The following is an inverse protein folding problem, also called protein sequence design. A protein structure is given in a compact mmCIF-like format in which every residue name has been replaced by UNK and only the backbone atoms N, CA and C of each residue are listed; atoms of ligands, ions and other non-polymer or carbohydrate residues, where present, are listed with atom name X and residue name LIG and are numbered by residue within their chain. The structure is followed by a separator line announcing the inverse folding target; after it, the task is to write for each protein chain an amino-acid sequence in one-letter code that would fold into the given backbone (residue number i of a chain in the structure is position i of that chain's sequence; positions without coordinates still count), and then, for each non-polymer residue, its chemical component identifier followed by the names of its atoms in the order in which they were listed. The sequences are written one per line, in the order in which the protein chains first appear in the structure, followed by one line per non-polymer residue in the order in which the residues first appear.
data_IF_466010794141
#
_entry.id   IF_466010794141
#
_cell.length_a   1.000
_cell.length_b   1.000
_cell.length_c   1.000
_cell.angle_alpha   90.00
_cell.angle_beta   90.00
_cell.angle_gamma   90.00
#
_symmetry.space_group_name_H-M   'P 1'
#
loop_
_entity.id
_entity.type
_entity.pdbx_description
1 polymer ?
#
# COMPACT_ATOMS: atom_id res chain seq x y z
N UNK A 1 -11.92 15.86 -1.04
CA UNK A 1 -11.86 15.45 0.64
C UNK A 1 -10.76 15.78 1.42
N UNK A 2 -11.20 16.43 2.40
CA UNK A 2 -9.65 17.08 2.50
C UNK A 2 -9.57 16.87 4.28
N UNK A 3 -8.62 16.42 4.57
CA UNK A 3 -7.76 15.93 5.83
C UNK A 3 -7.68 17.39 6.79
N UNK A 4 -8.18 16.63 8.24
CA UNK A 4 -7.65 17.59 9.26
C UNK A 4 -5.79 17.96 9.10
N UNK A 5 -5.83 18.97 8.59
CA UNK A 5 -4.18 19.29 8.59
C UNK A 5 -3.28 19.45 9.77
N UNK A 6 -4.23 20.00 10.65
CA UNK A 6 -3.96 20.69 11.74
C UNK A 6 -3.54 19.26 12.72
N UNK A 7 -4.32 18.11 12.87
CA UNK A 7 -3.84 16.79 13.54
C UNK A 7 -3.15 16.15 12.74
N UNK A 8 -2.84 16.41 11.16
CA UNK A 8 -2.10 14.97 10.33
C UNK A 8 -0.49 16.23 11.00
N UNK A 9 -0.50 17.48 10.73
CA UNK A 9 0.99 18.01 11.12
C UNK A 9 1.35 17.67 12.27
N UNK A 10 0.25 17.73 13.74
CA UNK A 10 0.70 17.40 14.61
C UNK A 10 1.41 16.02 14.97
N UNK A 11 0.55 14.63 14.18
CA UNK A 11 0.72 13.59 14.56
C UNK A 11 1.82 13.17 13.42
N UNK A 12 2.33 13.65 12.49
CA UNK A 12 3.90 13.75 12.02
C UNK A 12 5.34 13.92 12.82
N UNK A 13 5.03 15.07 13.74
CA UNK A 13 5.95 15.53 14.39
C UNK A 13 7.40 16.29 13.84
N UNK A 14 7.65 15.84 12.10
CA UNK A 14 8.57 16.06 11.85
C UNK A 14 8.36 17.33 10.94
N UNK A 15 9.44 18.36 10.97
CA UNK A 15 9.51 18.94 9.76
C UNK A 15 9.58 18.70 8.72
N UNK A 16 8.87 19.21 7.86
CA UNK A 16 8.99 18.90 6.36
C UNK A 16 9.32 19.64 5.19
N UNK A 17 10.24 19.38 4.10
CA UNK A 17 11.09 20.46 3.67
C UNK A 17 9.91 21.50 2.76
N UNK A 18 10.32 23.32 3.15
CA UNK A 18 10.13 24.13 2.68
C UNK A 18 9.18 24.06 1.43
N UNK A 19 9.55 23.07 0.59
CA UNK A 19 9.04 22.95 -0.91
C UNK A 19 7.99 21.19 -0.95
N UNK A 20 7.11 21.04 0.59
CA UNK A 20 6.58 20.27 0.21
C UNK A 20 5.24 20.64 0.36
N UNK A 21 4.41 21.18 -0.64
CA UNK A 21 3.03 21.63 -0.43
C UNK A 21 2.03 20.45 0.42
N UNK A 22 1.41 21.16 1.24
CA UNK A 22 0.11 20.71 2.00
C UNK A 22 -1.13 20.36 1.47
N UNK A 23 -1.46 20.87 0.58
CA UNK A 23 -2.41 21.04 -0.49
C UNK A 23 -2.35 20.15 -1.47
N UNK A 24 -1.30 19.41 -1.81
CA UNK A 24 -1.26 18.02 -2.32
C UNK A 24 -1.12 16.51 -1.41
N UNK A 25 -1.62 16.73 0.15
CA UNK A 25 -1.34 15.86 0.54
C UNK A 25 -2.25 14.46 -0.46
N UNK A 26 -1.65 13.61 -0.48
CA UNK A 26 -2.38 12.23 -1.11
C UNK A 26 -2.90 11.33 -0.40
N UNK A 27 -2.07 10.74 0.40
CA UNK A 27 -2.04 9.92 1.57
C UNK A 27 -1.78 9.81 2.49
N UNK A 28 -1.75 9.54 3.99
CA UNK A 28 -1.52 9.94 5.64
C UNK A 28 -1.54 7.79 5.40
N UNK A 29 -0.45 7.51 5.83
CA UNK A 29 -0.27 5.84 6.22
C UNK A 29 -0.04 5.65 7.31
N UNK A 30 -0.88 4.86 8.15
CA UNK A 30 -0.55 5.08 9.89
C UNK A 30 -0.40 3.38 10.07
N UNK A 31 1.38 3.03 10.79
CA UNK A 31 1.19 1.63 10.95
C UNK A 31 0.89 1.73 12.24
N UNK A 32 -0.16 0.35 12.29
CA UNK A 32 -1.24 0.48 13.85
C UNK A 32 -0.17 -0.10 14.86
N UNK A 33 0.53 -0.70 15.16
CA UNK A 33 1.84 -1.52 15.74
C UNK A 33 2.48 -0.62 16.31
N UNK A 34 3.31 -0.10 15.74
CA UNK A 34 4.08 1.30 15.99
C UNK A 34 3.97 2.85 16.31
N UNK A 35 2.44 2.82 15.59
CA UNK A 35 1.97 4.28 15.52
C UNK A 35 2.68 5.35 15.22
N UNK A 36 3.72 4.42 13.56
CA UNK A 36 4.39 5.57 13.21
C UNK A 36 3.45 6.02 11.63
N UNK A 37 3.53 7.41 11.36
CA UNK A 37 2.79 8.02 10.36
C UNK A 37 3.93 8.26 9.36
N UNK A 38 3.15 7.94 7.46
CA UNK A 38 4.38 8.36 6.85
C UNK A 38 3.33 8.84 6.15
N UNK A 39 3.61 10.32 5.29
CA UNK A 39 2.45 11.28 4.22
C UNK A 39 3.18 10.94 2.92
N UNK A 40 2.11 10.97 1.87
CA UNK A 40 2.39 10.75 0.51
C UNK A 40 2.04 12.01 0.19
N UNK A 41 2.90 13.22 -0.67
CA UNK A 41 2.35 14.43 -1.45
C UNK A 41 2.55 13.97 -2.88
N UNK A 42 1.20 14.65 -3.54
CA UNK A 42 2.22 14.80 -5.00
C UNK A 42 3.02 16.01 -4.89
N UNK A 43 3.80 15.78 -5.71
CA UNK A 43 4.93 16.95 -6.32
C UNK A 43 4.29 17.73 -7.27
N UNK A 44 4.55 19.15 -6.94
CA UNK A 44 3.50 20.38 -7.92
C UNK A 44 3.87 19.82 -9.16
N UNK A 45 4.76 19.19 -10.00
CA UNK A 45 4.88 18.83 -12.02
C UNK A 45 3.96 17.27 -11.69
N UNK A 46 3.47 16.88 -10.90
CA UNK A 46 2.27 15.76 -11.08
C UNK A 46 2.70 14.57 -11.65
N UNK A 47 3.94 14.24 -11.76
CA UNK A 47 5.09 13.27 -12.21
C UNK A 47 5.68 12.05 -11.18
N UNK A 48 5.41 12.17 -9.98
CA UNK A 48 5.79 11.11 -8.64
C UNK A 48 4.86 12.14 -7.40
N UNK A 49 5.47 10.80 -6.71
CA UNK A 49 4.79 11.42 -5.57
C UNK A 49 5.95 11.17 -4.27
N UNK A 50 6.41 12.26 -3.33
CA UNK A 50 6.95 12.28 -2.37
C UNK A 50 6.78 11.68 -1.57
N UNK A 51 7.22 10.45 -0.63
CA UNK A 51 6.82 9.69 0.39
C UNK A 51 7.70 9.87 1.45
N UNK A 52 7.06 10.65 2.56
CA UNK A 52 7.63 11.43 3.75
C UNK A 52 7.45 10.54 5.11
N UNK A 53 8.51 10.11 6.17
CA UNK A 53 8.46 9.09 7.12
C UNK A 53 8.81 10.47 8.19
N UNK A 54 8.36 10.27 9.22
CA UNK A 54 8.73 10.48 10.93
C UNK A 54 10.55 10.57 11.16
N UNK A 55 11.13 9.98 10.37
CA UNK A 55 12.81 9.99 10.51
C UNK A 55 13.05 11.19 9.59
N UNK A 56 12.35 12.10 8.73
CA UNK A 56 12.84 12.82 7.96
C UNK A 56 13.10 12.32 6.63
N UNK A 57 13.53 10.86 6.42
CA UNK A 57 13.42 10.66 4.74
C UNK A 57 12.15 11.01 4.41
N UNK A 58 12.99 11.43 2.55
CA UNK A 58 12.06 11.72 1.64
C UNK A 58 12.89 10.61 0.54
N UNK A 59 11.07 10.09 0.12
CA UNK A 59 11.77 9.24 -0.93
C UNK A 59 10.93 9.77 -2.30
N UNK A 60 11.39 9.52 -3.60
CA UNK A 60 10.54 9.99 -4.40
C UNK A 60 9.50 8.23 -4.96
N UNK A 61 8.46 8.61 -5.36
CA UNK A 61 7.68 7.47 -6.06
C UNK A 61 7.28 7.41 -7.30
N UNK A 62 7.46 7.03 -8.38
CA UNK A 62 6.62 7.35 -9.84
C UNK A 62 5.79 6.37 -10.09
N UNK A 63 5.12 6.93 -10.51
CA UNK A 63 4.12 6.09 -11.71
C UNK A 63 4.73 5.44 -12.59
N UNK A 64 4.56 3.94 -12.69
CA UNK A 64 5.46 3.45 -13.49
C UNK A 64 5.20 3.57 -15.02
N UNK A 65 3.47 3.74 -15.36
CA UNK A 65 3.43 4.10 -16.65
C UNK A 65 3.89 5.66 -17.44
N UNK A 66 4.64 6.32 -16.27
CA UNK A 66 4.98 7.67 -16.59
C UNK A 66 6.95 7.68 -16.44
N UNK A 67 7.30 6.38 -15.86
CA UNK A 67 8.61 6.27 -15.34
C UNK A 67 9.23 5.69 -16.29
N UNK A 68 10.69 6.02 -16.47
CA UNK A 68 11.65 4.84 -17.42
C UNK A 68 11.60 3.60 -16.31
N UNK A 69 11.55 3.06 -16.36
CA UNK A 69 11.97 1.52 -15.31
C UNK A 69 12.45 0.26 -16.26
N UNK A 70 13.22 -0.88 -15.44
CA UNK A 70 13.79 -1.87 -15.67
C UNK A 70 13.12 -3.13 -15.75
N UNK A 71 12.05 -3.76 -16.66
CA UNK A 71 11.21 -4.74 -16.27
C UNK A 71 11.96 -6.18 -16.29
N UNK A 72 13.49 -6.28 -16.70
CA UNK A 72 14.48 -7.19 -17.25
C UNK A 72 15.03 -6.99 -15.34
N UNK A 73 15.61 -6.35 -14.45
CA UNK A 73 15.96 -6.09 -13.31
C UNK A 73 14.59 -7.39 -12.17
N UNK A 74 13.59 -6.58 -12.56
CA UNK A 74 12.59 -7.48 -11.88
C UNK A 74 12.40 -8.84 -12.08
N UNK A 75 12.43 -9.02 -13.67
CA UNK A 75 12.52 -10.68 -13.61
C UNK A 75 13.81 -11.31 -13.83
N UNK A 76 14.98 -10.89 -13.53
CA UNK A 76 16.13 -11.25 -12.87
C UNK A 76 16.10 -11.98 -11.69
N UNK A 77 16.02 -11.07 -10.94
CA UNK A 77 15.71 -11.24 -9.36
C UNK A 77 14.42 -12.13 -9.23
N UNK A 78 13.50 -12.20 -9.57
CA UNK A 78 12.39 -13.42 -10.10
C UNK A 78 12.84 -14.34 -10.34
N UNK A 79 13.96 -14.54 -11.32
CA UNK A 79 14.37 -15.67 -12.19
C UNK A 79 13.43 -16.29 -13.43
N UNK A 80 12.47 -15.50 -13.14
CA UNK A 80 10.89 -15.86 -14.05
C UNK A 80 10.45 -14.78 -14.73
N UNK A 81 10.09 -14.18 -16.49
CA UNK A 81 9.14 -13.11 -16.83
C UNK A 81 7.69 -13.43 -16.74
N UNK A 82 7.25 -12.54 -15.71
CA UNK A 82 5.79 -12.40 -15.87
C UNK A 82 4.96 -11.29 -16.96
N UNK A 83 3.98 -12.04 -16.72
CA UNK A 83 3.09 -11.33 -18.07
C UNK A 83 2.84 -10.23 -17.29
N UNK A 84 3.38 -9.03 -18.11
CA UNK A 84 2.76 -7.45 -17.35
C UNK A 84 1.70 -6.89 -18.17
N UNK A 85 0.90 -7.38 -19.19
CA UNK A 85 -0.58 -6.90 -19.64
C UNK A 85 -1.56 -7.45 -18.81
N UNK A 86 -0.88 -8.81 -17.92
CA UNK A 86 -2.00 -9.36 -16.65
C UNK A 86 -1.40 -8.52 -15.27
N UNK A 87 -0.31 -8.60 -15.40
CA UNK A 87 0.42 -7.91 -13.87
C UNK A 87 1.14 -6.58 -14.44
N UNK A 88 -0.19 -5.56 -13.78
CA UNK A 88 0.25 -3.86 -13.79
C UNK A 88 1.23 -3.68 -12.88
N UNK A 89 2.48 -3.29 -13.42
CA UNK A 89 3.58 -2.63 -12.11
C UNK A 89 3.15 -1.46 -12.14
N UNK A 90 2.49 -0.99 -11.17
CA UNK A 90 1.92 0.60 -10.76
C UNK A 90 2.24 1.36 -10.22
N UNK A 91 3.72 1.11 -9.47
CA UNK A 91 4.46 2.28 -8.78
C UNK A 91 5.79 1.66 -8.86
N UNK A 92 7.23 2.19 -9.37
CA UNK A 92 8.37 2.48 -8.86
C UNK A 92 8.95 3.06 -8.02
N UNK A 93 10.05 3.06 -6.68
CA UNK A 93 10.78 3.32 -5.89
C UNK A 93 12.16 2.91 -6.04
N UNK A 94 12.90 3.31 -6.95
CA UNK A 94 14.61 3.05 -7.15
C UNK A 94 14.23 1.74 -7.63
N UNK A 95 14.85 0.64 -6.59
CA UNK A 95 14.61 -0.46 -7.07
C UNK A 95 13.86 -1.57 -6.36
N UNK A 96 12.38 -1.23 -6.57
CA UNK A 96 11.27 -1.37 -5.12
C UNK A 96 10.04 -1.35 -6.22
N UNK A 97 8.87 -2.64 -6.40
CA UNK A 97 8.82 -2.56 -7.61
C UNK A 97 7.08 -2.85 -6.49
N UNK A 98 5.88 -1.77 -7.47
CA UNK A 98 4.65 -2.21 -6.88
C UNK A 98 3.57 -2.82 -8.00
N UNK A 99 3.46 -3.95 -8.12
CA UNK A 99 2.48 -4.78 -8.78
C UNK A 99 1.09 -4.85 -8.44
N UNK A 100 0.32 -4.47 -8.62
CA UNK A 100 -0.87 -4.75 -8.84
C UNK A 100 -1.22 -6.00 -9.33
N UNK A 101 -2.59 -6.60 -8.52
CA UNK A 101 -2.94 -7.73 -9.09
C UNK A 101 -4.64 -7.72 -8.88
N UNK A 102 -4.69 -7.09 -8.30
CA UNK A 102 -6.10 -7.50 -8.02
C UNK A 102 -7.48 -7.83 -9.13
N UNK A 103 -6.94 -7.23 -10.34
CA UNK A 103 -7.81 -7.51 -11.78
C UNK A 103 -7.30 -8.26 -12.63
N UNK A 104 -5.98 -9.40 -12.23
CA UNK A 104 -4.85 -10.03 -13.31
C UNK A 104 -5.57 -11.38 -13.03
N UNK A 105 -5.32 -11.56 -13.98
CA UNK A 105 -5.76 -13.44 -14.19
C UNK A 105 -5.44 -14.22 -13.13
N UNK A 106 -5.71 -15.31 -12.25
CA UNK A 106 -5.59 -16.19 -11.80
C UNK A 106 -4.23 -16.88 -11.62
N UNK A 107 -3.68 -17.25 -12.67
CA UNK A 107 -2.68 -17.86 -13.43
C UNK A 107 -1.40 -17.07 -12.73
N UNK A 108 -1.21 -15.70 -13.56
CA UNK A 108 -0.09 -15.20 -13.01
C UNK A 108 -0.10 -14.65 -11.94
N UNK A 109 -1.25 -14.05 -10.86
CA UNK A 109 -1.21 -13.77 -9.67
C UNK A 109 -0.48 -14.88 -9.18
N UNK A 110 -0.78 -16.26 -9.04
CA UNK A 110 -0.47 -17.16 -8.29
C UNK A 110 0.88 -17.63 -8.55
N UNK A 111 1.22 -17.31 -9.90
CA UNK A 111 3.09 -17.62 -10.01
C UNK A 111 3.70 -16.54 -9.21
N UNK A 112 3.17 -15.18 -9.34
CA UNK A 112 3.83 -14.04 -8.58
C UNK A 112 3.97 -13.87 -7.38
N UNK A 113 2.76 -14.67 -6.81
CA UNK A 113 3.22 -15.01 -5.35
C UNK A 113 3.70 -16.25 -4.74
N UNK A 114 3.62 -17.50 -5.87
CA UNK A 114 4.44 -18.34 -5.25
C UNK A 114 6.22 -18.25 -5.57
N UNK A 115 6.62 -17.49 -6.87
CA UNK A 115 7.50 -16.94 -6.82
C UNK A 115 8.32 -16.14 -5.64
N UNK A 116 7.48 -14.77 -4.86
CA UNK A 116 8.04 -14.25 -3.40
C UNK A 116 8.07 -15.54 -2.81
N UNK A 117 6.88 -16.02 -2.51
CA UNK A 117 7.36 -17.28 -1.36
C UNK A 117 8.52 -17.87 -1.17
N UNK A 118 9.01 -18.07 -2.94
CA UNK A 118 10.08 -18.64 -2.81
C UNK A 118 11.81 -17.82 -2.70
N UNK A 119 11.35 -16.73 -2.97
CA UNK A 119 12.59 -15.59 -3.26
C UNK A 119 12.77 -15.12 -1.68
N UNK A 120 11.50 -14.61 -0.57
CA UNK A 120 11.80 -14.59 0.50
C UNK A 120 11.68 -15.54 1.05
N UNK A 121 11.84 -17.25 0.92
CA UNK A 121 11.53 -18.46 1.80
C UNK A 121 10.69 -18.44 2.81
N UNK A 122 9.51 -17.14 2.67
CA UNK A 122 8.38 -17.65 3.73
C UNK A 122 7.75 -18.59 3.17
N UNK A 123 6.46 -19.48 3.98
CA UNK A 123 5.45 -20.63 3.73
C UNK A 123 4.36 -20.25 3.02
N UNK A 124 3.52 -20.99 1.99
CA UNK A 124 2.55 -20.44 1.83
C UNK A 124 1.42 -19.99 2.63
N UNK A 125 1.74 -20.54 3.86
CA UNK A 125 0.77 -20.52 5.29
C UNK A 125 0.87 -19.52 5.56
N UNK A 126 2.19 -18.66 5.72
CA UNK A 126 2.58 -17.34 6.36
C UNK A 126 1.94 -16.31 5.39
N UNK A 127 2.14 -16.63 4.31
CA UNK A 127 0.89 -15.89 2.90
C UNK A 127 -0.46 -15.69 3.65
N UNK A 128 -0.99 -16.78 3.35
CA UNK A 128 -2.34 -17.22 3.90
C UNK A 128 -2.57 -16.48 5.36
N UNK A 129 -2.00 -16.70 6.22
CA UNK A 129 -1.91 -16.29 7.79
C UNK A 129 -1.74 -14.71 7.48
N UNK A 130 -1.36 -14.04 6.79
CA UNK A 130 -0.88 -12.26 6.42
C UNK A 130 -2.31 -11.51 5.34
N UNK A 131 -2.56 -12.79 4.49
CA UNK A 131 -3.97 -12.14 3.72
C UNK A 131 -5.21 -12.00 4.69
N UNK A 132 -5.11 -13.30 4.99
CA UNK A 132 -6.74 -13.49 6.80
C UNK A 132 -6.53 -12.15 7.04
N UNK A 133 -5.67 -11.46 8.10
CA UNK A 133 -5.28 -10.52 8.36
C UNK A 133 -5.87 -9.33 7.90
N UNK A 134 -5.24 -9.28 6.96
CA UNK A 134 -5.75 -8.39 5.95
C UNK A 134 -7.36 -7.82 5.50
N UNK A 135 -7.69 -9.22 5.98
CA UNK A 135 -8.67 -9.31 4.70
C UNK A 135 -10.49 -9.72 6.09
N UNK A 136 -9.70 -9.56 6.99
CA UNK A 136 -10.81 -10.24 8.41
C UNK A 136 -11.60 -11.44 8.03
N UNK A 137 -10.80 -12.37 7.47
CA UNK A 137 -11.18 -13.63 7.08
C UNK A 137 -10.37 -14.68 6.78
N UNK A 138 -10.99 -15.71 7.04
CA UNK A 138 -10.06 -17.37 6.96
C UNK A 138 -9.64 -17.46 5.30
N UNK A 139 -8.06 -17.22 4.99
CA UNK A 139 -7.51 -17.22 3.76
C UNK A 139 -6.67 -18.93 4.11
N UNK A 140 -7.04 -19.74 3.73
CA UNK A 140 -6.19 -20.87 3.34
C UNK A 140 -5.49 -21.42 1.70
N UNK A 141 -6.27 -20.59 1.02
CA UNK A 141 -5.51 -21.14 -0.60
C UNK A 141 -5.43 -19.87 -1.12
N UNK A 142 -4.47 -20.28 -2.50
CA UNK A 142 -4.26 -19.14 -3.51
C UNK A 142 -5.84 -18.77 -4.55
N UNK A 143 -6.75 -19.73 -4.28
CA UNK A 143 -7.94 -19.55 -4.94
C UNK A 143 -8.97 -18.53 -4.56
N UNK A 144 -8.53 -18.83 -2.85
CA UNK A 144 -9.40 -17.57 -1.86
C UNK A 144 -9.13 -16.35 -2.17
N UNK A 145 -7.48 -16.45 -2.04
CA UNK A 145 -6.99 -15.31 -2.26
C UNK A 145 -7.58 -14.47 -3.87
N UNK A 146 -7.34 -15.05 -4.96
CA UNK A 146 -8.04 -14.36 -6.20
C UNK A 146 -9.54 -13.94 -5.82
N UNK A 147 -10.14 -15.21 -5.48
CA UNK A 147 -12.02 -14.92 -5.34
C UNK A 147 -12.39 -13.81 -4.65
N UNK A 148 -11.31 -13.29 -3.34
CA UNK A 148 -12.07 -12.21 -2.44
C UNK A 148 -10.74 -11.41 -2.60
N UNK A 149 -10.33 -11.75 -3.83
CA UNK A 149 -9.11 -10.32 -3.88
C UNK A 149 -8.47 -10.25 -2.54
N UNK A 150 -7.94 -11.16 -1.82
CA UNK A 150 -7.26 -10.56 -0.75
C UNK A 150 -5.87 -10.55 -0.64
N UNK A 151 -5.67 -10.13 -1.60
CA UNK A 151 -4.34 -9.75 -2.49
C UNK A 151 -4.24 -8.88 -3.11
N UNK A 152 -4.31 -7.48 -3.32
CA UNK A 152 -4.61 -6.42 -4.29
C UNK A 152 -3.02 -6.19 -4.89
N UNK A 153 -2.06 -5.91 -4.12
CA UNK A 153 -1.04 -5.71 -4.66
C UNK A 153 0.16 -6.32 -3.70
N UNK A 154 1.46 -5.80 -4.80
CA UNK A 154 2.29 -6.39 -3.42
C UNK A 154 3.44 -5.56 -4.00
N UNK A 155 3.89 -4.81 -3.29
CA UNK A 155 5.49 -4.52 -2.69
C UNK A 155 6.90 -5.80 -2.86
N UNK A 156 7.54 -4.99 -3.93
CA UNK A 156 8.80 -6.45 -4.08
C UNK A 156 10.54 -5.04 -4.09
N UNK A 157 11.19 -5.09 -3.10
CA UNK A 157 12.12 -4.62 -3.11
C UNK A 157 13.38 -5.68 -3.84
N UNK A 158 14.25 -5.18 -4.82
CA UNK A 158 15.10 -6.20 -5.11
C UNK A 158 16.28 -6.60 -4.32
N UNK A 159 16.80 -5.39 -3.16
CA UNK A 159 17.88 -5.19 -2.62
C UNK A 159 17.83 -5.75 -0.89
N UNK A 160 16.25 -6.06 -0.20
CA UNK A 160 15.83 -6.07 0.58
C UNK A 160 15.60 -7.60 0.76
N UNK A 161 15.46 -8.57 2.40
CA UNK A 161 15.08 -9.65 2.20
C UNK A 161 13.33 -9.61 2.27
N UNK A 162 12.61 -8.59 2.51
CA UNK A 162 11.30 -8.79 2.77
C UNK A 162 10.67 -8.03 1.83
N UNK A 163 9.22 -8.26 2.07
CA UNK A 163 7.98 -7.60 1.21
C UNK A 163 6.65 -7.38 1.43
N UNK A 164 6.12 -6.43 0.93
CA UNK A 164 4.49 -6.52 1.61
C UNK A 164 3.96 -6.72 0.56
N UNK A 165 2.11 -7.10 1.20
CA UNK A 165 1.18 -7.45 0.41
C UNK A 165 0.42 -6.12 0.71
N UNK A 166 -0.70 -6.23 -0.02
CA UNK A 166 -1.46 -4.52 0.01
C UNK A 166 -3.18 -5.86 -0.23
N UNK A 167 -4.13 -5.07 0.26
CA UNK A 167 -5.31 -5.39 0.30
C UNK A 167 -6.27 -3.69 0.34
N UNK A 168 -7.40 -4.22 -0.44
CA UNK A 168 -8.76 -2.80 -0.05
C UNK A 168 -9.70 -3.75 0.60
N UNK A 169 -9.25 -4.30 1.67
CA UNK A 169 -10.55 -4.57 2.53
C UNK A 169 -12.09 -4.08 2.48
N UNK A 170 -12.22 -2.85 2.40
CA UNK A 170 -13.29 -1.71 2.28
C UNK A 170 -14.00 -1.91 1.41
N UNK A 171 -13.43 -1.93 0.22
CA UNK A 171 -13.60 -2.26 -1.23
C UNK A 171 -14.33 -2.99 -1.64
N UNK A 172 -14.11 -4.05 -0.89
CA UNK A 172 -13.83 -6.18 -1.32
C UNK A 172 -14.55 -6.73 -1.01
N UNK A 173 -15.12 -5.69 0.39
CA UNK A 173 -16.25 -6.13 1.50
C UNK A 173 -15.65 -7.65 2.46
N UNK A 174 -14.11 -7.70 2.23
CA UNK A 174 -13.83 -8.50 3.00
C UNK A 174 -13.55 -8.18 4.84
N UNK A 175 -14.31 -6.78 4.85
CA UNK A 175 -14.08 -5.73 6.10
C UNK A 175 -12.32 -6.25 6.36
N UNK A 176 -12.24 -5.30 7.72
CA UNK A 176 -10.61 -4.87 8.07
C UNK A 176 -11.23 -5.22 9.32
N UNK A 177 -10.40 -6.02 10.74
CA UNK A 177 -10.35 -5.15 12.18
C UNK A 177 -10.22 -3.79 12.36
N UNK A 178 -10.65 -2.97 12.71
CA UNK A 178 -10.41 -1.89 13.05
C UNK A 178 -10.15 -1.46 14.69
N UNK A 179 -8.71 -1.76 15.26
CA UNK A 179 -8.78 -1.54 16.59
C UNK A 179 -9.05 -0.16 16.82
N UNK A 180 -9.57 0.28 17.83
CA UNK A 180 -9.89 1.48 18.81
C UNK A 180 -9.11 2.45 18.94
N UNK A 181 -7.62 2.19 18.52
CA UNK A 181 -6.52 3.73 17.95
C UNK A 181 -6.64 3.86 17.12
N UNK A 182 -6.82 2.38 15.57
CA UNK A 182 -6.68 3.53 14.60
C UNK A 182 -7.93 3.70 13.95
N UNK A 183 -8.88 3.56 14.82
CA UNK A 183 -10.10 4.25 13.99
C UNK A 183 -10.39 5.99 15.06
N UNK A 184 -9.94 5.55 16.07
CA UNK A 184 -9.52 7.58 16.90
C UNK A 184 -8.51 7.79 16.06
N UNK A 185 -7.65 7.41 15.76
CA UNK A 185 -6.57 7.96 14.42
C UNK A 185 -7.07 8.15 13.11
N UNK A 186 -8.23 7.55 12.61
CA UNK A 186 -8.43 7.97 11.22
C UNK A 186 -10.05 9.00 11.79
N UNK A 187 -10.73 9.05 12.50
CA UNK A 187 -11.48 10.48 13.09
C UNK A 187 -11.46 11.00 13.39
N UNK A 188 -9.80 11.25 13.97
CA UNK A 188 -9.15 12.82 13.59
C UNK A 188 -8.77 13.70 12.57
N UNK A 189 -8.15 12.24 11.48
CA UNK A 189 -7.45 12.52 10.33
C UNK A 189 -8.82 12.67 9.40
N UNK A 190 -10.24 12.85 9.33
CA UNK A 190 -10.81 12.95 8.67
C UNK A 190 -11.96 14.35 9.16
N UNK A 191 -11.35 14.34 10.77
CA UNK A 191 -12.39 15.16 11.12
C UNK A 191 -13.60 14.40 11.42
N UNK A 192 -14.34 13.42 12.02
CA UNK A 192 -15.24 12.74 11.71
C UNK A 192 -15.37 12.35 12.85
N UNK A 193 -17.28 11.92 13.16
CA UNK A 193 -17.12 10.77 14.07
C UNK A 193 -17.04 9.34 14.13
N UNK A 194 -17.12 8.78 14.34
CA UNK A 194 -16.81 7.52 14.47
C UNK A 194 -17.97 6.83 13.64
N UNK A 195 -19.44 7.29 13.83
CA UNK A 195 -20.17 6.39 12.76
C UNK A 195 -20.22 7.13 11.42
N UNK A 196 -19.25 8.05 11.21
CA UNK A 196 -19.47 8.46 9.69
C UNK A 196 -18.41 8.09 9.23
N UNK A 197 -17.45 7.03 10.31
CA UNK A 197 -16.18 6.85 9.39
C UNK A 197 -15.95 6.13 8.04
N UNK A 198 -17.21 5.21 8.37
CA UNK A 198 -17.66 3.93 7.08
C UNK A 198 -17.66 5.04 5.82
N UNK A 199 -18.01 5.97 5.58
CA UNK A 199 -18.29 6.64 4.33
C UNK A 199 -16.85 7.37 3.84
N UNK A 200 -15.54 7.35 4.82
CA UNK A 200 -14.29 7.84 4.03
C UNK A 200 -13.36 6.37 3.68
N UNK A 201 -13.77 5.23 4.19
CA UNK A 201 -12.48 3.92 3.97
C UNK A 201 -12.74 3.41 3.35
N UNK A 202 -13.57 3.25 2.06
CA UNK A 202 -14.03 2.71 1.01
C UNK A 202 -12.69 2.57 0.21
N UNK A 203 -12.13 3.58 -0.10
CA UNK A 203 -10.24 3.52 -0.61
C UNK A 203 -9.43 3.42 0.13
N UNK A 204 -9.26 2.94 1.02
CA UNK A 204 -8.06 2.79 2.08
C UNK A 204 -7.90 1.12 1.57
N UNK A 205 -6.35 1.63 1.76
CA UNK A 205 -5.26 0.07 1.59
C UNK A 205 -4.83 -0.44 3.02
N UNK A 206 -4.58 -1.57 3.39
CA UNK A 206 -4.34 -1.99 4.22
C UNK A 206 -3.19 -2.81 3.60
N UNK A 207 -1.58 -3.12 4.50
CA UNK A 207 -0.70 -4.23 4.01
C UNK A 207 -0.18 -4.19 4.81
N UNK A 208 0.48 -5.81 4.99
CA UNK A 208 1.01 -6.50 5.59
C UNK A 208 2.71 -6.11 5.51
N UNK A 209 3.30 -6.21 6.69
CA UNK A 209 5.02 -6.17 6.45
C UNK A 209 5.96 -7.54 6.83
N UNK A 210 6.35 -8.41 5.86
CA UNK A 210 6.59 -9.63 6.54
C UNK A 210 7.88 -9.39 6.98
N UNK A 211 8.93 -8.47 7.58
CA UNK A 211 9.66 -8.19 8.05
C UNK A 211 9.55 -7.87 9.86
N UNK A 212 8.53 -7.50 9.94
CA UNK A 212 8.42 -7.72 11.26
C UNK A 212 6.23 -7.69 11.81
N UNK A 213 6.14 -7.99 10.47
CA UNK A 213 4.67 -8.37 10.60
C UNK A 213 3.83 -7.39 11.40
N UNK A 214 3.70 -6.28 10.63
CA UNK A 214 3.30 -4.70 11.51
C UNK A 214 2.21 -4.50 9.70
N UNK A 215 1.30 -3.86 10.45
CA UNK A 215 -0.20 -3.63 9.54
C UNK A 215 -0.11 -1.95 9.57
N UNK A 216 -0.46 -1.48 8.22
CA UNK A 216 -0.48 -0.37 7.93
C UNK A 216 -1.48 -0.28 7.09
N UNK A 217 -2.28 0.90 7.55
CA UNK A 217 -3.78 1.51 6.77
C UNK A 217 -2.95 2.69 5.65
N UNK A 218 -3.12 2.76 4.62
CA UNK A 218 -3.08 3.83 4.18
C UNK A 218 -4.65 4.67 3.91
N UNK A 219 -4.27 5.97 3.70
CA UNK A 219 -5.75 6.85 3.30
C UNK A 219 -5.08 7.19 1.67
N UNK A 220 -5.96 7.94 1.04
CA UNK A 220 -6.66 8.19 -0.63
C UNK A 220 -7.30 9.15 -0.59
N UNK A 221 -6.66 10.35 -1.09
CA UNK A 221 -6.65 11.43 -1.32
C UNK A 221 -8.07 11.49 -3.20
N UNK A 222 -8.93 11.14 -2.95
CA UNK A 222 -10.09 10.63 -4.26
C UNK A 222 -9.82 11.99 -4.94
N UNK A 223 -10.14 13.26 -4.92
CA UNK A 223 -9.73 14.41 -5.67
C UNK A 223 -8.04 14.22 -5.95
N UNK A 224 -7.48 14.03 -5.72
CA UNK A 224 -6.29 14.31 -5.99
C UNK A 224 -5.97 13.28 -6.89
N UNK A 225 -6.53 11.93 -6.89
CA UNK A 225 -6.48 11.28 -7.42
C UNK A 225 -6.69 11.20 -8.78
N UNK A 226 -7.83 11.80 -8.78
CA UNK A 226 -8.56 12.35 -10.27
C UNK A 226 -7.50 12.97 -11.00
N UNK A 227 -6.49 13.71 -10.65
CA UNK A 227 -5.50 14.84 -11.38
C UNK A 227 -4.59 13.94 -11.70
N UNK A 228 -4.28 12.90 -11.13
CA UNK A 228 -3.04 11.35 -11.69
C UNK A 228 -3.51 11.07 -13.15
N UNK A 229 -4.57 10.84 -13.21
CA UNK A 229 -5.11 9.97 -14.33
C UNK A 229 -5.19 10.45 -15.46
#
# INVERSE_FOLDING_TARGET
MIYNSDFVKQAFKTSLPGFINWDLLFNVAYCIDDESVKLYFIADELSFLYKCSQSGKLVKQSDARKAVFSVSKLNQFLGYALDYKDLVIDTVEDDVYYIYCEESGFEQTVRLLELLIEKYKISPEELFRAASRLNNRTIESFHQIIDYRAVSMVKIPLCDNNFKIYARPFKTRNDFIRPPKLEQFLCRVYNCAEKELSAYIWNMWVSYDFSNGHLTVSTQNDELKKMLV
#
